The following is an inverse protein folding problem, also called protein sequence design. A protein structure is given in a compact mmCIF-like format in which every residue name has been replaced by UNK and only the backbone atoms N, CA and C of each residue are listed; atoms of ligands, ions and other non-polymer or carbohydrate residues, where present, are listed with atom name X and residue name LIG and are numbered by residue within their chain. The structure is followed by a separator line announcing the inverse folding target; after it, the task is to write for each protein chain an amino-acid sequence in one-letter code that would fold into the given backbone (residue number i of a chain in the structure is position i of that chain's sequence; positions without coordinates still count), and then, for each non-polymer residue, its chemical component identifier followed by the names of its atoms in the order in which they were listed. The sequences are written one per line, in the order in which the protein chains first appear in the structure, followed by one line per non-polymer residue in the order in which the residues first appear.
data_IF_378119079161
#
_entry.id   IF_378119079161
#
_cell.length_a   1.000
_cell.length_b   1.000
_cell.length_c   1.000
_cell.angle_alpha   90.00
_cell.angle_beta   90.00
_cell.angle_gamma   90.00
#
_symmetry.space_group_name_H-M   'P 1'
#
loop_
_entity.id
_entity.type
_entity.pdbx_description
1 polymer ?
#
# COMPACT_ATOMS: atom_id res chain seq x y z
N UNK A 1 6.28 4.92 16.13
CA UNK A 1 5.70 3.25 16.31
C UNK A 1 5.91 2.57 18.07
N UNK A 2 7.03 3.29 18.43
CA UNK A 2 7.41 2.98 19.76
C UNK A 2 6.33 3.59 20.34
N UNK A 3 6.04 4.78 20.27
CA UNK A 3 5.01 5.48 21.76
C UNK A 3 3.29 4.52 21.25
N UNK A 4 3.68 4.01 19.95
CA UNK A 4 2.27 2.38 19.19
C UNK A 4 2.70 1.50 20.31
N UNK A 5 3.77 1.02 20.69
CA UNK A 5 4.19 -0.32 20.84
C UNK A 5 3.85 -1.23 19.70
N UNK A 6 4.18 -0.70 18.60
CA UNK A 6 4.80 -1.73 17.66
C UNK A 6 5.75 -1.70 17.07
N UNK A 7 6.77 -2.69 16.94
CA UNK A 7 7.43 -3.47 16.20
C UNK A 7 7.46 -4.16 14.88
N UNK A 8 8.56 -3.37 13.88
CA UNK A 8 9.03 -4.60 12.63
C UNK A 8 10.28 -5.74 12.52
N UNK A 9 10.22 -6.72 11.92
CA UNK A 9 11.29 -7.38 12.30
C UNK A 9 12.63 -6.71 10.55
N UNK A 10 11.84 -5.90 10.15
CA UNK A 10 12.48 -5.31 8.73
C UNK A 10 11.88 -4.22 8.22
N UNK A 11 12.54 -3.44 8.30
CA UNK A 11 12.12 -2.05 7.83
C UNK A 11 12.51 -1.51 6.22
N UNK A 12 11.93 -1.50 5.62
CA UNK A 12 12.24 -1.54 3.96
C UNK A 12 12.18 0.29 3.72
N UNK A 13 13.03 0.92 3.00
CA UNK A 13 13.48 2.08 2.36
C UNK A 13 12.71 1.85 0.81
N UNK A 14 11.54 2.53 0.45
CA UNK A 14 11.13 2.46 -0.99
C UNK A 14 12.44 2.93 -2.36
N UNK A 15 13.46 4.17 -1.58
CA UNK A 15 15.05 4.59 -1.95
C UNK A 15 15.58 3.79 -2.16
N UNK A 16 15.44 2.43 -1.07
CA UNK A 16 16.53 1.10 -1.47
C UNK A 16 16.26 0.29 -2.77
N UNK A 17 15.26 0.24 -2.93
CA UNK A 17 14.97 -0.41 -4.76
C UNK A 17 15.34 0.31 -5.62
N UNK A 18 15.80 1.43 -5.89
CA UNK A 18 16.27 2.14 -6.91
C UNK A 18 17.70 2.30 -6.93
N UNK A 19 18.61 2.34 -5.65
CA UNK A 19 19.84 2.59 -5.19
C UNK A 19 20.18 0.82 -5.59
N UNK A 20 19.67 0.14 -5.16
CA UNK A 20 20.25 -1.65 -5.41
C UNK A 20 19.68 -1.80 -6.83
N UNK A 21 18.57 -1.06 -7.83
CA UNK A 21 18.38 -1.42 -9.56
C UNK A 21 17.53 -2.62 -9.63
N UNK A 22 16.65 -2.75 -8.23
CA UNK A 22 15.94 -3.34 -8.44
C UNK A 22 14.88 -3.05 -8.94
N UNK A 23 13.87 -1.92 -9.45
CA UNK A 23 13.29 -1.33 -10.20
C UNK A 23 13.78 -1.06 -11.45
N UNK A 24 15.21 -1.27 -11.95
CA UNK A 24 15.33 -1.11 -13.49
C UNK A 24 15.07 -2.70 -13.78
N UNK A 25 15.77 -3.76 -12.71
CA UNK A 25 15.49 -4.92 -12.74
C UNK A 25 14.42 -5.45 -13.17
N UNK A 26 13.71 -5.17 -12.48
CA UNK A 26 12.17 -5.01 -12.91
C UNK A 26 11.34 -4.98 -14.28
N UNK A 27 11.85 -3.55 -14.66
CA UNK A 27 11.20 -3.16 -16.03
C UNK A 27 12.19 -3.91 -17.10
N UNK A 28 13.48 -4.02 -17.17
CA UNK A 28 14.33 -4.68 -18.29
C UNK A 28 13.73 -6.02 -18.36
N UNK A 29 13.30 -6.94 -17.20
CA UNK A 29 12.58 -8.03 -17.33
C UNK A 29 11.41 -8.14 -17.69
N UNK A 30 10.28 -7.26 -17.95
CA UNK A 30 9.31 -6.88 -18.58
C UNK A 30 9.58 -6.59 -19.62
N UNK A 31 10.05 -5.93 -20.35
CA UNK A 31 10.94 -5.65 -21.63
C UNK A 31 11.17 -7.04 -22.63
N UNK A 32 11.99 -7.58 -21.30
CA UNK A 32 12.80 -8.93 -22.15
C UNK A 32 11.66 -9.95 -22.57
N UNK A 33 10.66 -10.05 -21.49
CA UNK A 33 9.47 -11.08 -21.56
C UNK A 33 8.67 -10.52 -22.89
N UNK A 34 8.72 -9.44 -23.34
CA UNK A 34 7.87 -9.23 -24.68
C UNK A 34 6.82 -8.51 -23.90
N UNK A 35 6.44 -8.11 -22.46
CA UNK A 35 4.92 -7.57 -22.04
C UNK A 35 5.10 -6.19 -22.00
N UNK A 36 5.99 -5.03 -22.89
CA UNK A 36 5.94 -3.78 -22.32
C UNK A 36 5.48 -3.42 -23.86
N UNK A 37 5.28 -1.97 -24.25
CA UNK A 37 5.25 -1.32 -25.62
C UNK A 37 5.77 -0.19 -25.31
N UNK A 38 6.13 0.87 -25.87
CA UNK A 38 5.97 2.33 -26.24
C UNK A 38 4.75 2.95 -26.78
N UNK A 39 4.12 3.90 -25.94
CA UNK A 39 2.96 4.79 -26.83
C UNK A 39 3.15 5.96 -26.21
N UNK A 40 3.04 7.48 -26.98
CA UNK A 40 3.40 8.69 -26.75
C UNK A 40 4.66 8.53 -26.10
N UNK A 41 5.63 8.72 -26.11
CA UNK A 41 6.88 8.30 -25.30
C UNK A 41 6.86 7.69 -24.24
N UNK A 42 5.81 7.25 -23.54
CA UNK A 42 5.85 6.26 -22.24
C UNK A 42 5.86 4.94 -22.66
N UNK A 43 6.42 4.32 -21.61
CA UNK A 43 6.32 2.76 -21.54
C UNK A 43 5.20 2.12 -20.57
N UNK A 44 4.70 1.21 -21.82
CA UNK A 44 3.17 1.01 -20.86
C UNK A 44 4.02 -0.64 -21.07
N UNK A 45 2.79 -1.40 -19.56
CA UNK A 45 2.73 -3.00 -19.55
C UNK A 45 1.73 -3.25 -19.67
N UNK A 46 1.30 -4.64 -20.60
CA UNK A 46 0.27 -4.51 -21.25
C UNK A 46 -0.21 -5.65 -19.53
N UNK A 47 -0.86 -5.00 -18.49
CA UNK A 47 -1.31 -5.50 -17.86
C UNK A 47 -3.11 -6.25 -18.13
N UNK A 48 -3.44 -5.91 -19.24
CA UNK A 48 -4.77 -6.59 -19.62
C UNK A 48 -4.41 -7.97 -19.71
N UNK A 49 -3.05 -8.26 -20.13
CA UNK A 49 -2.82 -10.06 -20.51
C UNK A 49 -3.06 -10.60 -19.67
N UNK A 50 -2.62 -10.19 -18.16
CA UNK A 50 -2.87 -10.53 -16.64
C UNK A 50 -4.28 -10.80 -15.96
N UNK A 51 -5.14 -9.82 -16.72
CA UNK A 51 -6.30 -9.97 -16.28
C UNK A 51 -7.08 -8.35 -15.53
N UNK A 52 -5.88 -7.30 -15.74
CA UNK A 52 -6.26 -5.79 -15.15
C UNK A 52 -7.18 -5.29 -16.41
N UNK A 53 -7.89 -4.41 -15.83
CA UNK A 53 -9.21 -3.83 -16.97
C UNK A 53 -8.66 -3.17 -17.80
N UNK A 54 -7.35 -2.74 -17.46
CA UNK A 54 -6.75 -2.03 -18.66
C UNK A 54 -4.76 -2.03 -18.44
N UNK A 55 -4.16 -1.57 -19.53
CA UNK A 55 -2.79 -0.96 -19.26
C UNK A 55 -2.13 -0.19 -18.75
N UNK A 56 -1.03 -0.15 -17.92
CA UNK A 56 -0.75 0.13 -17.35
C UNK A 56 1.09 1.30 -17.74
N UNK A 57 0.89 2.59 -17.34
CA UNK A 57 2.34 3.27 -18.05
C UNK A 57 3.02 3.17 -16.58
N UNK A 58 4.49 2.11 -17.15
CA UNK A 58 5.19 2.03 -16.57
C UNK A 58 6.03 3.26 -16.00
N UNK A 59 6.83 4.05 -16.94
CA UNK A 59 7.79 4.64 -17.48
C UNK A 59 6.63 5.80 -17.82
N UNK A 60 7.17 6.99 -17.32
CA UNK A 60 6.58 8.17 -18.08
C UNK A 60 7.00 9.02 -19.08
N UNK A 61 6.85 10.00 -20.19
CA UNK A 61 7.35 10.71 -21.01
C UNK A 61 8.58 11.15 -20.39
N UNK A 62 8.20 12.02 -19.40
CA UNK A 62 9.42 12.25 -18.37
C UNK A 62 10.31 11.57 -17.61
N UNK A 63 10.00 10.35 -17.85
CA UNK A 63 11.07 9.13 -17.39
C UNK A 63 11.55 8.83 -16.06
N UNK A 64 10.14 9.39 -15.35
CA UNK A 64 9.79 9.34 -13.91
C UNK A 64 8.97 8.00 -13.74
N UNK A 65 9.38 6.92 -13.21
CA UNK A 65 8.52 5.88 -13.19
C UNK A 65 7.03 6.33 -12.11
N UNK A 66 5.93 5.43 -12.42
CA UNK A 66 4.76 5.15 -12.09
C UNK A 66 5.15 4.64 -10.60
N UNK A 67 3.93 4.85 -9.70
CA UNK A 67 4.21 4.03 -8.52
C UNK A 67 3.95 2.22 -8.05
N UNK A 68 3.54 1.86 -9.14
CA UNK A 68 3.10 0.58 -9.25
C UNK A 68 4.51 -0.18 -9.47
N UNK A 69 5.09 0.53 -10.45
CA UNK A 69 6.68 -0.16 -10.66
C UNK A 69 7.63 -0.45 -9.22
N UNK A 70 7.78 0.14 -8.43
CA UNK A 70 8.51 -0.19 -7.33
C UNK A 70 7.97 -0.66 -6.06
N UNK A 71 6.14 -0.96 -6.44
CA UNK A 71 5.68 -2.00 -5.64
C UNK A 71 5.37 -3.32 -6.09
N UNK A 72 5.89 -3.64 -7.36
CA UNK A 72 6.33 -4.72 -8.02
C UNK A 72 7.80 -5.14 -7.91
N UNK A 73 8.64 -4.55 -7.86
CA UNK A 73 9.80 -4.35 -6.98
C UNK A 73 10.24 -5.28 -5.60
N UNK A 74 9.16 -4.44 -4.87
CA UNK A 74 8.98 -4.46 -3.19
C UNK A 74 8.70 -5.75 -3.15
N UNK A 75 7.60 -6.49 -3.95
CA UNK A 75 6.95 -7.48 -3.93
C UNK A 75 8.06 -8.75 -4.34
N UNK A 76 8.99 -8.88 -5.69
CA UNK A 76 9.48 -9.70 -6.24
C UNK A 76 11.01 -9.57 -5.08
N UNK A 77 11.03 -8.90 -3.95
CA UNK A 77 12.35 -8.75 -3.28
C UNK A 77 11.57 -9.91 -2.20
N UNK A 78 10.51 -9.58 -1.78
CA UNK A 78 10.01 -10.45 -0.67
C UNK A 78 9.58 -12.03 -0.87
N UNK A 79 9.34 -12.51 -2.40
CA UNK A 79 9.46 -13.59 -3.57
C UNK A 79 10.66 -13.97 -3.05
N UNK A 80 11.71 -13.06 -3.57
CA UNK A 80 13.21 -13.94 -3.61
C UNK A 80 13.68 -14.33 -2.33
N UNK A 81 13.47 -13.44 -1.38
CA UNK A 81 13.38 -13.93 0.31
C UNK A 81 12.80 -15.27 0.96
N UNK A 82 11.75 -15.57 0.07
CA UNK A 82 11.20 -16.81 -0.17
C UNK A 82 9.76 -17.02 0.58
N UNK A 83 8.94 -16.15 0.62
CA UNK A 83 8.29 -15.79 1.85
C UNK A 83 6.79 -16.43 0.09
N UNK A 84 6.60 -17.52 0.80
CA UNK A 84 5.34 -17.96 0.13
C UNK A 84 4.28 -17.24 0.61
N UNK A 85 4.16 -17.07 1.31
CA UNK A 85 2.67 -16.45 2.11
C UNK A 85 3.26 -14.87 2.44
N UNK A 86 2.32 -14.26 1.44
CA UNK A 86 2.60 -12.83 2.11
C UNK A 86 1.04 -12.02 2.11
N UNK A 87 0.82 -11.12 3.38
CA UNK A 87 -0.39 -10.48 3.09
C UNK A 87 0.24 -8.62 3.22
N UNK A 88 -0.30 -8.01 2.54
CA UNK A 88 -0.41 -6.66 2.20
C UNK A 88 -1.28 -5.95 2.08
N UNK A 89 -1.21 -5.01 3.56
CA UNK A 89 -2.17 -4.38 4.15
C UNK A 89 -2.39 -2.99 3.59
N UNK A 90 -3.22 -2.59 3.21
CA UNK A 90 -3.48 -0.87 2.68
C UNK A 90 -4.89 -0.56 2.51
N UNK A 91 -5.08 1.18 2.81
CA UNK A 91 -6.37 1.35 2.19
C UNK A 91 -7.36 1.05 1.38
N UNK A 92 -8.53 0.92 1.65
CA UNK A 92 -9.61 0.22 0.46
C UNK A 92 -9.34 1.18 -0.64
N UNK A 93 -9.07 2.81 -0.90
CA UNK A 93 -8.91 3.49 -1.87
C UNK A 93 -7.46 3.14 -2.34
N UNK A 94 -7.13 2.17 -2.15
CA UNK A 94 -5.79 1.47 -3.15
C UNK A 94 -6.04 -0.11 -3.92
N UNK A 95 -7.63 -0.16 -3.95
CA UNK A 95 -8.25 -1.27 -4.49
C UNK A 95 -7.42 -1.40 -5.65
N UNK A 96 -7.73 -0.33 -6.84
CA UNK A 96 -7.32 -0.63 -7.84
C UNK A 96 -5.37 -0.66 -8.47
N UNK A 97 -4.96 -0.64 -7.14
CA UNK A 97 -2.97 -1.46 -7.20
C UNK A 97 -3.15 -2.66 -7.30
N UNK A 98 -4.16 -3.94 -6.89
CA UNK A 98 -4.00 -4.64 -6.81
C UNK A 98 -3.53 -5.26 -7.81
N UNK A 99 -4.65 -5.62 -8.88
CA UNK A 99 -4.34 -6.02 -10.33
C UNK A 99 -3.30 -5.68 -10.85
N UNK A 100 -2.84 -4.31 -11.06
CA UNK A 100 -1.71 -3.70 -11.53
C UNK A 100 -0.70 -4.17 -10.78
N UNK A 101 -0.40 -4.76 -9.72
CA UNK A 101 0.44 -5.59 -9.15
C UNK A 101 0.90 -6.76 -9.66
N UNK A 102 -0.07 -7.19 -9.15
CA UNK A 102 0.02 -8.88 -9.56
C UNK A 102 -0.02 -9.28 -11.22
N UNK A 103 0.04 -8.10 -12.12
CA UNK A 103 -0.10 -8.47 -13.47
C UNK A 103 1.54 -8.11 -13.49
N UNK A 104 1.85 -6.67 -13.09
CA UNK A 104 3.71 -6.96 -13.14
C UNK A 104 4.22 -8.23 -12.67
N UNK A 105 3.82 -8.86 -11.27
CA UNK A 105 4.82 -9.78 -10.71
C UNK A 105 4.69 -10.91 -12.04
N UNK A 106 3.22 -11.33 -12.53
CA UNK A 106 2.77 -12.53 -13.34
C UNK A 106 3.94 -12.03 -14.92
N UNK A 107 3.73 -11.20 -15.36
CA UNK A 107 4.82 -10.81 -16.46
C UNK A 107 6.34 -10.72 -16.23
N UNK A 108 6.86 -10.88 -15.21
CA UNK A 108 8.07 -11.12 -14.40
C UNK A 108 8.53 -12.86 -14.62
N UNK A 109 7.50 -13.78 -15.09
CA UNK A 109 7.75 -15.31 -15.89
C UNK A 109 8.66 -15.77 -14.14
N UNK A 110 8.27 -15.62 -12.62
CA UNK A 110 9.48 -16.06 -12.13
C UNK A 110 8.31 -17.23 -10.92
N UNK A 111 7.45 -17.74 -11.41
CA UNK A 111 6.96 -19.26 -10.99
C UNK A 111 5.55 -18.29 -9.74
N UNK A 112 5.53 -17.27 -9.89
CA UNK A 112 4.85 -16.28 -9.00
C UNK A 112 3.30 -16.82 -9.07
N UNK A 113 2.71 -17.00 -7.77
CA UNK A 113 0.84 -17.49 -7.67
C UNK A 113 0.31 -16.55 -8.38
N UNK A 114 -0.88 -16.57 -9.28
CA UNK A 114 -1.39 -15.38 -9.44
C UNK A 114 -2.38 -14.37 -7.98
N UNK A 115 -2.45 -15.03 -7.25
CA UNK A 115 -2.76 -14.35 -6.22
C UNK A 115 -2.25 -13.86 -4.94
N UNK A 116 -1.20 -14.21 -5.42
CA UNK A 116 -0.07 -13.60 -4.86
C UNK A 116 0.59 -12.55 -4.71
N UNK A 117 0.36 -10.99 -4.08
CA UNK A 117 0.52 -11.37 -2.64
C UNK A 117 -0.89 -11.00 -2.34
N UNK A 118 -1.39 -12.02 -0.92
CA UNK A 118 -2.52 -11.14 -0.58
C UNK A 118 -2.93 -9.75 0.15
N UNK A 119 -4.08 -9.44 -0.15
CA UNK A 119 -4.07 -8.52 0.28
C UNK A 119 -5.23 -7.97 1.49
N UNK A 120 -5.30 -7.30 2.46
CA UNK A 120 -6.15 -6.63 3.65
C UNK A 120 -6.46 -5.45 3.47
N UNK A 121 -7.61 -5.21 2.86
CA UNK A 121 -8.08 -4.11 3.00
C UNK A 121 -8.50 -3.45 3.75
N UNK A 122 -8.35 -2.03 4.59
CA UNK A 122 -8.98 -1.56 5.41
C UNK A 122 -10.09 -0.28 5.20
N UNK A 123 -11.11 0.21 5.54
CA UNK A 123 -12.31 0.91 5.03
C UNK A 123 -11.71 2.07 6.04
N UNK A 124 -11.76 3.11 4.96
CA UNK A 124 -11.27 4.64 5.77
C UNK A 124 -12.16 4.63 7.60
N UNK A 125 -11.04 5.50 8.10
CA UNK A 125 -11.65 6.07 9.66
C UNK A 125 -12.02 7.62 9.90
N UNK A 126 -13.20 7.04 10.65
CA UNK A 126 -13.99 8.59 10.24
C UNK A 126 -13.40 8.69 12.08
N UNK A 127 -12.83 9.89 12.45
CA UNK A 127 -12.42 10.24 13.59
C UNK A 127 -13.83 11.44 14.24
N UNK A 128 -14.65 11.32 15.19
CA UNK A 128 -15.26 11.87 15.98
C UNK A 128 -14.99 12.84 17.24
N UNK A 129 -14.90 13.84 17.88
CA UNK A 129 -14.78 14.70 18.77
C UNK A 129 -16.18 15.74 19.24
N UNK A 130 -16.66 15.56 20.03
CA UNK A 130 -17.38 16.71 20.86
C UNK A 130 -19.04 16.22 19.94
N UNK A 131 -19.14 15.02 19.47
CA UNK A 131 -20.31 15.02 18.84
C UNK A 131 -20.01 15.21 17.53
N UNK A 132 -18.94 15.63 16.88
CA UNK A 132 -18.57 16.14 15.34
C UNK A 132 -16.96 15.32 14.77
N UNK A 133 -17.62 15.39 13.54
CA UNK A 133 -16.52 14.50 12.74
C UNK A 133 -14.67 15.60 12.86
N UNK A 134 -13.95 14.93 13.08
CA UNK A 134 -12.87 15.37 13.34
C UNK A 134 -11.99 15.27 11.70
N UNK A 135 -12.10 16.64 10.53
CA UNK A 135 -11.98 16.56 9.15
C UNK A 135 -10.35 16.06 9.09
N UNK A 136 -10.16 15.09 8.62
CA UNK A 136 -8.41 14.81 8.21
C UNK A 136 -8.50 15.72 6.84
N UNK A 137 -7.65 17.10 7.34
CA UNK A 137 -7.49 17.65 5.99
C UNK A 137 -6.29 18.49 6.04
N UNK A 138 -5.15 17.60 5.47
CA UNK A 138 -3.77 18.32 4.83
C UNK A 138 -3.77 19.78 4.97
N UNK A 139 -4.57 20.49 4.00
CA UNK A 139 -4.94 21.74 3.44
C UNK A 139 -5.42 22.69 4.58
N UNK A 140 -6.15 22.30 5.80
CA UNK A 140 -6.55 22.94 6.80
C UNK A 140 -5.90 23.43 7.80
N UNK A 141 -4.75 22.49 8.32
CA UNK A 141 -4.12 22.51 9.19
C UNK A 141 -4.22 21.77 10.33
N UNK A 142 -5.89 21.09 10.68
CA UNK A 142 -6.20 20.25 11.29
C UNK A 142 -6.32 18.81 10.65
N UNK A 143 -5.56 18.24 11.02
CA UNK A 143 -5.39 16.55 10.95
C UNK A 143 -5.12 16.18 11.80
N UNK A 144 -6.25 14.82 12.65
CA UNK A 144 -5.46 14.33 13.88
C UNK A 144 -4.31 13.30 12.93
N UNK A 145 -3.57 13.54 14.19
CA UNK A 145 -2.45 11.95 13.60
C UNK A 145 -3.12 11.28 15.13
N UNK A 146 -1.92 9.90 14.53
CA UNK A 146 -2.19 8.72 15.40
C UNK A 146 -1.56 8.96 16.82
N UNK A 147 -0.53 9.85 16.93
CA UNK A 147 0.00 10.25 17.88
C UNK A 147 -0.69 11.66 18.73
N UNK A 148 -1.27 12.26 18.37
CA UNK A 148 -2.71 13.20 18.99
C UNK A 148 -3.63 12.31 19.17
N UNK A 149 -4.16 10.52 18.91
CA UNK A 149 -5.04 10.06 19.48
C UNK A 149 -4.11 9.29 20.72
N UNK A 150 -3.35 8.77 20.33
CA UNK A 150 -2.13 8.62 21.57
C UNK A 150 -2.49 9.16 22.73
N UNK A 151 -1.97 10.47 22.61
CA UNK A 151 -1.69 11.91 23.34
C UNK A 151 -3.00 11.93 24.11
N UNK A 152 -3.98 12.02 23.53
CA UNK A 152 -5.63 11.88 24.20
C UNK A 152 -6.34 10.56 24.56
N UNK A 153 -6.10 9.50 24.30
CA UNK A 153 -6.87 8.42 24.80
C UNK A 153 -5.35 7.33 25.27
N UNK A 154 -4.49 7.58 25.23
CA UNK A 154 -3.54 6.45 25.73
C UNK A 154 -3.31 5.33 24.65
N UNK A 155 -2.18 4.57 24.78
CA UNK A 155 -1.83 3.62 23.59
C UNK A 155 -3.08 2.38 23.91
N UNK A 156 -3.09 2.00 24.44
CA UNK A 156 -4.02 0.83 24.76
C UNK A 156 -5.02 1.00 24.18
N UNK A 157 -5.52 2.07 24.69
CA UNK A 157 -7.24 2.62 24.27
C UNK A 157 -7.31 2.63 22.54
N UNK A 158 -6.48 3.62 22.37
CA UNK A 158 -6.40 3.74 20.58
C UNK A 158 -5.75 2.33 20.05
N UNK A 159 -5.20 1.57 20.18
CA UNK A 159 -4.83 -0.16 19.80
C UNK A 159 -6.04 -0.70 19.83
N UNK A 160 -7.04 -0.91 20.50
CA UNK A 160 -8.05 -1.45 21.08
C UNK A 160 -8.94 -0.89 20.10
N UNK A 161 -9.32 0.38 19.73
CA UNK A 161 -10.56 1.04 19.24
C UNK A 161 -10.13 0.73 17.68
N UNK A 162 -8.57 1.06 17.42
CA UNK A 162 -8.44 0.42 15.98
C UNK A 162 -8.61 -0.99 15.86
N UNK A 163 -8.46 -1.62 16.89
CA UNK A 163 -8.37 -3.14 15.81
C UNK A 163 -10.03 -3.77 16.32
N UNK A 164 -10.59 -2.90 16.88
CA UNK A 164 -11.94 -3.41 17.13
C UNK A 164 -13.01 -4.22 16.10
N UNK A 165 -12.42 -3.73 14.68
CA UNK A 165 -13.63 -3.72 14.05
C UNK A 165 -13.10 -4.48 12.68
N UNK A 166 -13.66 -5.26 11.95
CA UNK A 166 -12.87 -6.02 10.56
C UNK A 166 -12.10 -4.95 9.61
N UNK A 167 -11.18 -5.22 9.29
CA UNK A 167 -10.50 -4.63 8.02
C UNK A 167 -11.90 -3.63 7.07
N UNK A 168 -12.99 -4.18 6.60
CA UNK A 168 -13.94 -4.37 5.33
C UNK A 168 -15.34 -3.46 5.98
N UNK A 169 -15.04 -2.99 7.36
CA UNK A 169 -16.17 -2.89 8.27
C UNK A 169 -15.95 -1.06 8.64
N UNK A 170 -16.42 -0.11 7.95
CA UNK A 170 -16.17 1.43 8.70
C UNK A 170 -16.11 1.59 9.94
N UNK A 171 -14.38 2.06 10.04
CA UNK A 171 -14.58 2.85 11.70
C UNK A 171 -14.78 4.13 11.80
N UNK A 172 -15.75 4.04 13.18
CA UNK A 172 -16.02 5.33 13.78
C UNK A 172 -15.14 5.57 14.87
N UNK A 173 -14.15 6.36 15.25
CA UNK A 173 -12.75 6.52 16.30
C UNK A 173 -13.60 7.64 17.19
N UNK A 174 -14.10 7.40 17.99
CA UNK A 174 -14.79 8.54 19.15
C UNK A 174 -14.34 8.59 19.81
N UNK A 175 -13.39 10.43 20.15
CA UNK A 175 -12.40 10.31 20.91
C UNK A 175 -13.30 10.17 22.52
N UNK A 176 -14.39 10.99 22.57
CA UNK A 176 -15.00 11.14 24.09
C UNK A 176 -15.10 9.66 24.38
N UNK A 177 -16.12 9.01 23.58
CA UNK A 177 -16.21 7.43 24.00
C UNK A 177 -15.04 6.75 24.59
N UNK A 178 -13.94 6.95 23.68
CA UNK A 178 -12.64 5.88 23.85
C UNK A 178 -12.17 6.33 25.38
N UNK A 179 -11.95 7.94 25.74
CA UNK A 179 -11.93 8.48 26.99
C UNK A 179 -12.39 8.27 28.34
N UNK A 180 -14.20 7.95 28.19
CA UNK A 180 -14.92 7.56 29.11
C UNK A 180 -14.56 6.03 29.52
N UNK A 181 -13.82 5.38 28.67
CA UNK A 181 -13.69 3.81 28.83
C UNK A 181 -12.51 3.36 29.13
N UNK A 182 -11.54 4.10 29.60
CA UNK A 182 -10.12 4.24 28.93
C UNK A 182 -9.44 4.26 30.84
#
# INVERSE_FOLDING_TARGET
LEAFQTTFNVYTLESDLYKNHQVDFVVNTLIKEGHTYEKDGALWLRTTDFGDDKDRVMKKSDGDFTYFVPDVAYHLDKWTRGFIKVINEQGADHHSTISRVRAGLQGLNKNIPKDWPEYVLHQMITVMKNGAEVKISKRAGSYVTLKDLIDEVGCDATRYFLAARRADSQLIFDIDLAKSQS
#
